data_IF_192348502772
#
_entry.id   IF_192348502772
#
_cell.length_a   1.000
_cell.length_b   1.000
_cell.length_c   1.000
_cell.angle_alpha   90.00
_cell.angle_beta   90.00
_cell.angle_gamma   90.00
#
_symmetry.space_group_name_H-M   'P 1'
#
loop_
_entity.id
_entity.type
_entity.pdbx_description
1 polymer ?
#
# COMPACT_ATOMS: atom_id res chain seq x y z
N UNK A 1 9.48 40.10 -21.68
CA UNK A 1 10.21 39.00 -20.37
C UNK A 1 9.24 37.76 -20.23
N UNK A 2 9.88 36.34 -20.05
CA UNK A 2 8.71 35.73 -19.85
C UNK A 2 8.09 35.29 -18.58
N UNK A 3 7.33 34.98 -18.48
CA UNK A 3 7.06 34.50 -17.33
C UNK A 3 7.29 32.87 -16.89
N UNK A 4 7.65 32.40 -15.86
CA UNK A 4 7.72 30.57 -15.86
C UNK A 4 8.19 30.77 -14.49
N UNK A 5 8.03 30.69 -13.37
CA UNK A 5 8.36 29.84 -12.10
C UNK A 5 8.00 29.01 -11.73
N UNK A 6 7.69 27.68 -12.73
CA UNK A 6 7.43 26.31 -12.52
C UNK A 6 7.66 25.68 -11.29
N UNK A 7 6.89 25.93 -10.50
CA UNK A 7 7.65 24.75 -9.13
C UNK A 7 7.76 23.40 -9.66
N UNK A 8 9.03 23.07 -9.60
CA UNK A 8 9.12 21.84 -10.17
C UNK A 8 8.40 20.72 -8.64
N UNK A 9 7.59 19.83 -9.31
CA UNK A 9 7.03 19.08 -8.66
C UNK A 9 7.83 18.19 -8.25
N UNK A 10 9.03 17.89 -7.70
CA UNK A 10 9.91 17.02 -7.45
C UNK A 10 9.24 15.67 -7.38
N UNK A 11 9.11 15.19 -8.36
CA UNK A 11 8.38 13.22 -8.33
C UNK A 11 9.53 12.68 -8.34
N UNK A 12 10.00 12.15 -7.09
CA UNK A 12 11.24 11.28 -7.09
C UNK A 12 10.74 10.18 -7.38
N UNK A 13 11.07 9.66 -8.80
CA UNK A 13 11.75 8.62 -9.30
C UNK A 13 12.63 7.62 -8.74
N UNK A 14 11.92 7.45 -7.13
CA UNK A 14 12.32 5.95 -6.59
C UNK A 14 12.89 5.01 -7.69
N UNK A 15 14.15 4.06 -7.59
CA UNK A 15 14.48 3.11 -7.95
C UNK A 15 12.96 1.68 -8.10
N UNK A 16 13.03 1.14 -9.07
CA UNK A 16 11.78 0.34 -9.60
C UNK A 16 12.02 -0.35 -8.17
N UNK A 17 11.99 -0.62 -7.05
CA UNK A 17 11.76 -1.49 -6.30
C UNK A 17 10.94 -2.94 -6.73
N UNK A 18 11.04 -4.09 -6.49
CA UNK A 18 10.44 -5.07 -7.06
C UNK A 18 8.84 -4.95 -6.22
N UNK A 19 8.10 -5.04 -7.03
CA UNK A 19 6.96 -4.48 -6.04
C UNK A 19 6.80 -5.77 -4.71
N UNK A 20 7.11 -6.67 -4.89
CA UNK A 20 7.35 -7.64 -3.62
C UNK A 20 8.00 -6.91 -2.41
N UNK A 21 9.42 -6.50 -2.93
CA UNK A 21 10.01 -6.06 -1.54
C UNK A 21 9.21 -4.54 -0.90
N UNK A 22 8.64 -3.67 -1.68
CA UNK A 22 7.37 -2.58 -1.45
C UNK A 22 6.59 -2.83 -0.41
N UNK A 23 6.02 -4.21 -0.78
CA UNK A 23 4.55 -5.08 -0.02
C UNK A 23 5.48 -5.68 1.52
N UNK A 24 6.80 -6.15 1.06
CA UNK A 24 7.20 -6.48 2.56
C UNK A 24 7.70 -5.64 3.57
N UNK A 25 8.37 -4.62 2.87
CA UNK A 25 8.46 -3.57 3.76
C UNK A 25 7.42 -2.88 4.48
N UNK A 26 5.96 -2.73 3.65
CA UNK A 26 4.79 -2.41 4.47
C UNK A 26 4.30 -2.86 5.06
N UNK A 27 4.72 -4.03 5.01
CA UNK A 27 3.55 -5.30 6.12
C UNK A 27 4.46 -5.55 7.59
N UNK A 28 6.12 -5.24 7.10
CA UNK A 28 6.58 -4.84 7.92
C UNK A 28 6.86 -4.14 9.05
N UNK A 29 6.54 -2.63 8.38
CA UNK A 29 6.46 -1.79 9.42
C UNK A 29 4.72 -1.90 9.98
N UNK A 30 3.36 -2.10 9.18
CA UNK A 30 2.63 -2.17 9.90
C UNK A 30 2.59 -3.26 10.92
N UNK A 31 3.00 -4.05 10.94
CA UNK A 31 3.42 -4.96 12.24
C UNK A 31 4.25 -4.03 13.67
N UNK A 32 5.68 -3.62 13.30
CA UNK A 32 6.27 -2.67 14.15
C UNK A 32 5.27 -1.36 14.73
N UNK A 33 3.93 -1.20 13.88
CA UNK A 33 3.40 -0.35 14.37
C UNK A 33 2.06 -0.90 14.99
N UNK A 34 2.05 -2.30 15.24
CA UNK A 34 0.38 -2.64 15.61
C UNK A 34 -0.58 -2.32 14.92
N UNK A 35 -0.37 -2.10 13.94
CA UNK A 35 -1.11 -1.29 13.06
C UNK A 35 -2.06 -2.45 12.09
N UNK A 36 -2.48 -3.36 12.23
CA UNK A 36 -2.91 -4.60 11.78
C UNK A 36 -4.57 -4.73 12.06
N UNK A 37 -5.05 -3.92 12.90
CA UNK A 37 -6.29 -4.06 13.38
C UNK A 37 -7.60 -3.60 12.23
N UNK A 38 -7.32 -2.24 11.86
CA UNK A 38 -8.12 -1.88 10.97
C UNK A 38 -7.31 -0.99 9.25
N UNK A 39 -8.34 -1.09 8.55
CA UNK A 39 -7.59 -0.57 7.15
C UNK A 39 -7.25 0.87 7.25
N UNK A 40 -7.87 1.41 8.31
CA UNK A 40 -7.99 3.21 8.41
C UNK A 40 -6.88 3.34 9.85
N UNK A 41 -6.31 2.23 10.45
CA UNK A 41 -5.29 2.53 11.16
C UNK A 41 -3.75 2.08 10.29
N UNK A 42 -3.52 1.31 9.53
CA UNK A 42 -3.00 0.56 8.54
C UNK A 42 -2.51 1.99 7.50
N UNK A 43 -4.07 2.54 6.96
CA UNK A 43 -3.41 3.84 6.06
C UNK A 43 -2.97 4.97 7.30
N UNK A 44 -3.20 5.60 7.75
CA UNK A 44 -2.31 6.28 8.82
C UNK A 44 -1.69 5.86 9.05
N UNK A 45 -0.78 4.45 9.72
CA UNK A 45 0.27 4.29 10.01
C UNK A 45 1.23 4.31 9.01
N UNK A 46 0.98 4.07 7.87
CA UNK A 46 1.96 4.44 6.50
C UNK A 46 2.04 5.50 6.11
N UNK A 47 0.83 6.09 6.02
CA UNK A 47 1.34 7.89 5.51
C UNK A 47 1.86 8.77 6.87
N UNK A 48 1.76 8.20 8.19
CA UNK A 48 2.45 8.81 9.03
C UNK A 48 4.33 8.49 9.04
N UNK A 49 4.68 7.79 8.11
CA UNK A 49 5.89 7.39 7.53
C UNK A 49 6.52 7.87 6.81
N UNK A 50 5.53 8.87 6.07
CA UNK A 50 6.28 9.55 4.38
C UNK A 50 7.15 8.94 3.58
N UNK A 51 7.51 7.65 3.74
CA UNK A 51 7.95 6.29 3.11
C UNK A 51 7.13 5.99 1.58
N UNK A 52 6.01 6.28 1.82
CA UNK A 52 5.18 5.50 0.98
C UNK A 52 4.47 6.63 0.02
N UNK A 53 4.55 6.52 -1.05
CA UNK A 53 3.02 7.31 -1.77
C UNK A 53 1.68 6.99 -1.73
N UNK A 54 0.74 7.76 -1.60
CA UNK A 54 -0.56 7.53 -1.51
C UNK A 54 -1.08 6.05 -2.28
N UNK A 55 -0.39 6.21 -3.46
CA UNK A 55 -0.88 5.37 -4.69
C UNK A 55 -0.33 3.97 -4.90
N UNK A 56 0.76 4.29 -3.79
CA UNK A 56 1.76 2.56 -3.16
C UNK A 56 0.65 2.06 -2.01
N UNK A 57 0.10 2.64 -0.86
CA UNK A 57 -0.81 2.53 0.09
C UNK A 57 -1.66 1.99 -0.36
N UNK A 58 -2.50 2.60 -1.70
CA UNK A 58 -3.98 2.16 -1.79
C UNK A 58 -3.67 1.08 -3.09
N UNK A 59 -3.00 0.68 -3.66
CA UNK A 59 -2.46 -0.60 -4.45
C UNK A 59 -2.65 -2.18 -3.47
N UNK A 60 -2.16 -1.83 -2.47
CA UNK A 60 -1.50 -2.57 -1.18
C UNK A 60 -2.86 -3.14 -0.51
N UNK A 61 -3.75 -2.28 -0.36
CA UNK A 61 -5.35 -2.25 0.50
C UNK A 61 -6.22 -2.97 -0.94
N UNK A 62 -5.98 -2.35 -2.10
CA UNK A 62 -6.75 -3.28 -3.06
C UNK A 62 -6.22 -4.60 -3.52
N UNK A 63 -5.09 -4.92 -3.06
CA UNK A 63 -4.42 -6.14 -2.93
C UNK A 63 -4.95 -7.49 -2.20
N UNK A 64 -4.48 -6.44 -0.78
CA UNK A 64 -4.81 -7.47 0.13
C UNK A 64 -6.68 -7.76 0.07
N UNK A 65 -7.27 -6.94 0.18
CA UNK A 65 -8.94 -6.75 0.04
C UNK A 65 -9.30 -7.93 -0.89
N UNK A 66 -8.66 -7.94 -2.56
CA UNK A 66 -8.66 -9.03 -3.62
C UNK A 66 -8.37 -10.36 -3.04
N UNK A 67 -6.99 -10.37 -2.16
CA UNK A 67 -6.69 -11.94 -1.72
C UNK A 67 -7.72 -12.16 -1.13
N UNK A 68 -8.08 -11.07 -0.11
CA UNK A 68 -8.84 -11.64 1.24
C UNK A 68 -10.33 -12.54 0.40
N UNK A 69 -10.84 -11.58 -0.40
CA UNK A 69 -12.02 -12.06 -1.40
C UNK A 69 -12.05 -13.70 -1.83
N UNK A 70 -10.99 -13.41 -2.06
CA UNK A 70 -10.32 -14.73 -2.82
C UNK A 70 -10.51 -16.15 -1.91
N UNK A 71 -9.41 -15.82 -0.61
CA UNK A 71 -9.45 -16.93 0.33
C UNK A 71 -11.34 -17.43 0.94
N UNK A 72 -12.05 -16.27 0.75
CA UNK A 72 -13.53 -16.58 1.31
C UNK A 72 -14.06 -17.06 0.21
N UNK A 73 -13.77 -16.74 -0.82
CA UNK A 73 -14.57 -17.60 -2.19
C UNK A 73 -14.09 -19.23 -1.72
N UNK A 74 -12.37 -19.27 -1.98
CA UNK A 74 -12.19 -20.77 -2.06
C UNK A 74 -12.44 -21.37 -0.77
N UNK A 75 -12.98 -20.98 0.57
CA UNK A 75 -13.39 -21.42 1.24
C UNK A 75 -15.01 -22.14 1.46
N UNK A 76 -15.75 -21.13 0.84
CA UNK A 76 -17.02 -21.27 0.37
C UNK A 76 -17.23 -22.15 -0.52
N UNK A 77 -16.24 -22.93 -2.05
CA UNK A 77 -16.07 -23.92 -2.84
C UNK A 77 -15.80 -25.11 -1.97
N UNK A 78 -14.86 -25.01 -0.78
CA UNK A 78 -14.35 -26.25 -0.90
C UNK A 78 -15.69 -26.65 0.62
N UNK A 79 -16.05 -25.49 1.20
CA UNK A 79 -17.76 -26.25 1.66
C UNK A 79 -18.52 -27.01 0.87
N UNK A 80 -18.56 -26.39 -0.43
CA UNK A 80 -19.54 -27.24 -1.35
C UNK A 80 -19.64 -27.85 -2.05
N UNK A 81 -18.25 -28.37 -1.84
CA UNK A 81 -17.67 -30.09 -2.56
C UNK A 81 -17.90 -30.89 -1.54
#
# INVERSE_FOLDING_TARGET
MAPSDTAQSNVITLPRLEAGDLIDRMAADLIHFEATGTEGDAIRSLMATRRYGYGEIATLIDDALAAARQEIVAAEMARAS
#
